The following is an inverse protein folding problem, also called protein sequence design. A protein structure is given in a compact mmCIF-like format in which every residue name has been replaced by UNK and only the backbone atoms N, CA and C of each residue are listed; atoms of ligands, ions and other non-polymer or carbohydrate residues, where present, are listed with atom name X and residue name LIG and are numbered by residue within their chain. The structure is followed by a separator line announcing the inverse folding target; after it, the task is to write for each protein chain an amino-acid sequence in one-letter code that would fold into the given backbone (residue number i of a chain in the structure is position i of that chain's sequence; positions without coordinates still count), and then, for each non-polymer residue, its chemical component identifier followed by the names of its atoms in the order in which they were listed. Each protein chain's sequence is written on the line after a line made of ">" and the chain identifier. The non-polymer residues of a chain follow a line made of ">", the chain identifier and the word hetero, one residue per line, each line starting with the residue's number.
data_IF_474551303254
#
_entry.id   IF_474551303254
#
_cell.length_a   1.000
_cell.length_b   1.000
_cell.length_c   1.000
_cell.angle_alpha   90.00
_cell.angle_beta   90.00
_cell.angle_gamma   90.00
#
_symmetry.space_group_name_H-M   'P 1'
#
loop_
_entity.id
_entity.type
_entity.pdbx_description
1 polymer ?
#
# COMPACT_ATOMS: atom_id res chain seq x y z
N UNK A 1 0.60 -11.71 -6.16
CA UNK A 1 -0.71 -11.62 -6.83
C UNK A 1 -0.50 -11.97 -8.47
N UNK A 2 -1.22 -11.81 -8.90
CA UNK A 2 -0.73 -11.38 -10.64
C UNK A 2 0.07 -10.16 -11.14
N UNK A 3 -0.21 -9.04 -10.60
CA UNK A 3 0.19 -7.52 -10.65
C UNK A 3 1.66 -7.72 -9.67
N UNK A 4 1.56 -8.57 -8.53
CA UNK A 4 3.35 -8.66 -8.32
C UNK A 4 3.83 -9.50 -8.88
N UNK A 5 3.56 -10.72 -9.19
CA UNK A 5 4.11 -11.44 -10.41
C UNK A 5 5.02 -10.73 -11.81
N UNK A 6 4.03 -9.76 -12.78
CA UNK A 6 4.11 -9.26 -13.75
C UNK A 6 4.96 -8.33 -13.48
N UNK A 7 5.15 -7.58 -12.16
CA UNK A 7 6.16 -6.94 -12.20
C UNK A 7 7.56 -7.32 -11.51
N UNK A 8 7.49 -7.84 -11.07
CA UNK A 8 8.74 -8.89 -10.81
C UNK A 8 9.35 -10.04 -12.01
N UNK A 9 8.59 -9.88 -13.09
CA UNK A 9 9.19 -10.31 -14.51
C UNK A 9 9.43 -9.48 -15.05
N UNK A 10 8.57 -8.22 -14.87
CA UNK A 10 9.00 -7.44 -16.56
C UNK A 10 9.94 -6.27 -16.11
N UNK A 11 9.88 -5.71 -15.25
CA UNK A 11 10.47 -4.44 -14.34
C UNK A 11 11.69 -4.45 -13.74
N UNK A 12 11.71 -5.84 -13.43
CA UNK A 12 13.46 -6.42 -12.58
C UNK A 12 13.09 -4.87 -10.82
N UNK A 13 11.90 -5.52 -10.43
CA UNK A 13 12.25 -4.47 -9.34
C UNK A 13 12.02 -5.77 -7.62
N UNK A 14 12.92 -4.84 -6.86
CA UNK A 14 13.24 -5.59 -5.70
C UNK A 14 11.73 -5.79 -4.66
N UNK A 15 10.73 -4.72 -4.83
CA UNK A 15 9.99 -4.48 -4.15
C UNK A 15 9.08 -3.74 -4.45
N UNK A 16 7.59 -4.11 -3.99
CA UNK A 16 6.76 -3.22 -4.34
C UNK A 16 6.26 -2.13 -2.92
N UNK A 17 5.59 -1.50 -3.22
CA UNK A 17 5.38 -0.44 -2.43
C UNK A 17 3.99 -0.19 -2.62
N UNK A 18 2.99 -0.14 -1.25
CA UNK A 18 1.25 -0.08 -1.34
C UNK A 18 1.22 1.31 -0.50
N UNK A 19 0.12 1.92 -0.86
CA UNK A 19 -0.50 2.81 0.39
C UNK A 19 -1.58 2.31 0.57
N UNK A 20 -1.97 1.91 1.92
CA UNK A 20 -3.29 2.02 2.56
C UNK A 20 -4.16 2.47 3.70
N UNK A 21 -5.08 2.83 3.84
CA UNK A 21 -5.92 3.36 4.70
C UNK A 21 -5.37 3.06 6.08
N UNK A 22 -5.02 3.79 7.12
CA UNK A 22 -4.68 3.79 8.17
C UNK A 22 -5.80 3.64 8.98
N UNK A 23 -7.04 4.13 8.81
CA UNK A 23 -8.38 3.91 10.01
C UNK A 23 -8.71 2.57 9.25
N UNK A 24 -8.19 1.67 8.64
CA UNK A 24 -9.00 0.59 7.96
C UNK A 24 -8.23 -1.04 8.20
N UNK A 25 -7.71 -0.65 9.98
CA UNK A 25 -6.82 -1.62 10.81
C UNK A 25 -6.80 -3.33 9.98
N UNK A 26 -7.95 -4.02 9.91
CA UNK A 26 -8.49 -4.93 8.82
C UNK A 26 -8.13 -5.11 7.29
N UNK A 27 -7.25 -3.89 6.62
CA UNK A 27 -7.14 -4.17 5.75
C UNK A 27 -5.85 -3.64 5.74
N UNK A 28 -5.03 -3.50 6.60
CA UNK A 28 -3.32 -3.30 6.85
C UNK A 28 -3.28 -4.95 7.34
N UNK A 29 -4.17 -5.45 7.77
CA UNK A 29 -3.63 -6.59 8.59
C UNK A 29 -3.82 -8.06 7.33
N UNK A 30 -4.41 -7.51 6.20
CA UNK A 30 -5.21 -8.28 5.10
C UNK A 30 -3.81 -8.27 4.21
N UNK A 31 -2.82 -7.14 4.34
CA UNK A 31 -1.74 -7.33 3.14
C UNK A 31 -0.71 -7.37 4.25
N UNK A 32 -0.40 -7.45 5.46
CA UNK A 32 0.27 -8.18 6.25
C UNK A 32 0.63 -9.65 6.07
N UNK A 33 -0.37 -10.25 6.31
CA UNK A 33 -0.61 -11.65 5.79
C UNK A 33 -0.12 -12.00 4.71
N UNK A 34 -0.43 -11.56 3.89
CA UNK A 34 0.35 -11.22 2.44
C UNK A 34 1.78 -11.18 1.92
N UNK A 35 2.57 -11.18 2.81
CA UNK A 35 3.84 -10.60 3.11
C UNK A 35 4.68 -9.09 3.02
N UNK A 36 3.31 -8.11 3.08
CA UNK A 36 3.51 -6.49 2.86
C UNK A 36 4.34 -6.32 4.70
N UNK A 37 4.97 -5.91 4.81
CA UNK A 37 5.59 -4.97 5.60
C UNK A 37 5.12 -3.98 6.52
N UNK A 38 5.32 -2.92 6.98
CA UNK A 38 4.84 -1.95 7.70
C UNK A 38 6.25 -0.98 7.45
N UNK A 39 6.49 -0.33 6.76
CA UNK A 39 7.46 0.89 6.70
C UNK A 39 7.65 1.44 8.07
N UNK A 40 6.25 1.95 8.66
CA UNK A 40 6.19 3.26 9.83
C UNK A 40 5.89 4.51 9.08
N UNK A 41 6.32 4.57 7.79
CA UNK A 41 6.05 6.15 7.31
C UNK A 41 4.05 6.12 7.02
N UNK A 42 3.93 7.31 7.60
CA UNK A 42 2.59 7.96 7.23
C UNK A 42 2.07 9.14 6.23
N UNK A 43 1.45 9.20 5.63
CA UNK A 43 1.38 10.29 4.60
C UNK A 43 -0.36 10.58 4.79
N UNK A 44 -0.61 11.81 4.54
CA UNK A 44 -1.99 12.40 4.78
C UNK A 44 -3.03 12.04 3.32
N UNK A 45 -4.24 11.71 3.65
CA UNK A 45 -4.87 10.93 1.89
C UNK A 45 -4.79 12.31 1.41
N UNK A 46 -4.60 12.15 0.28
CA UNK A 46 -4.38 13.21 -1.19
C UNK A 46 -5.94 14.13 -1.12
N UNK A 47 -5.60 15.38 -0.85
CA UNK A 47 -7.18 15.95 -0.62
C UNK A 47 -6.77 16.59 -2.04
N UNK A 48 -7.85 16.65 -3.00
CA UNK A 48 -8.70 17.37 -3.86
C UNK A 48 -7.90 16.84 -5.47
N UNK A 49 -7.98 15.37 -5.03
CA UNK A 49 -7.83 14.35 -6.57
C UNK A 49 -9.78 14.46 -6.94
N UNK A 50 -10.08 14.92 -8.16
CA UNK A 50 -11.40 14.63 -8.88
C UNK A 50 -11.68 13.03 -8.99
N UNK A 51 -10.66 12.22 -8.71
CA UNK A 51 -10.66 10.50 -8.59
C UNK A 51 -11.25 10.27 -7.43
N UNK A 52 -10.52 10.94 -6.61
CA UNK A 52 -10.66 10.31 -5.06
C UNK A 52 -12.08 11.10 -4.29
N UNK A 53 -12.78 10.07 -3.88
CA UNK A 53 -13.95 10.24 -3.09
C UNK A 53 -13.31 11.22 -1.99
N UNK A 54 -14.66 12.07 -1.52
CA UNK A 54 -14.59 12.58 -0.47
C UNK A 54 -14.19 11.91 1.01
N UNK A 55 -13.14 12.47 1.77
CA UNK A 55 -12.95 11.62 2.96
C UNK A 55 -14.43 12.03 3.92
N UNK A 56 -14.74 10.64 4.42
CA UNK A 56 -16.13 10.75 5.47
C UNK A 56 -15.58 10.99 7.10
N UNK A 57 -14.17 11.23 7.25
CA UNK A 57 -13.37 11.22 8.25
C UNK A 57 -12.80 12.09 8.17
N UNK A 58 -12.59 12.99 9.19
CA UNK A 58 -11.47 14.02 9.02
C UNK A 58 -10.01 13.23 9.23
N UNK A 59 -8.71 13.56 8.63
CA UNK A 59 -7.34 13.46 8.91
C UNK A 59 -7.21 11.99 8.40
N UNK A 60 -7.94 11.30 7.30
CA UNK A 60 -7.67 10.18 6.65
C UNK A 60 -6.03 10.12 6.46
N UNK A 61 -5.55 8.79 6.45
CA UNK A 61 -3.67 8.73 6.59
C UNK A 61 -3.42 7.53 5.71
N UNK A 62 -2.85 7.67 5.16
CA UNK A 62 -2.14 5.83 4.46
C UNK A 62 -1.05 5.90 5.11
N UNK A 63 -0.86 4.43 5.48
CA UNK A 63 0.53 4.02 6.04
C UNK A 63 1.15 3.16 4.43
N UNK A 64 2.23 3.26 4.29
CA UNK A 64 3.60 3.06 3.65
C UNK A 64 3.96 1.49 3.72
N UNK A 65 3.42 0.52 2.86
CA UNK A 65 3.38 -0.93 2.99
C UNK A 65 4.55 -1.41 2.16
N UNK A 66 5.15 -1.87 2.36
CA UNK A 66 6.61 -3.10 1.20
C UNK A 66 6.60 -4.07 1.38
N UNK A 67 6.77 -4.66 0.22
CA UNK A 67 6.35 -6.38 0.19
C UNK A 67 7.80 -6.21 -1.21
N UNK A 68 8.92 -7.20 -0.52
CA UNK A 68 9.85 -7.73 -1.51
C UNK A 68 9.11 -8.75 -2.26
N UNK A 69 9.40 -8.45 -3.95
CA UNK A 69 9.52 -9.43 -4.75
C UNK A 69 10.35 -9.71 -5.63
N UNK A 70 11.80 -10.02 -5.14
CA UNK A 70 12.54 -10.71 -5.27
C UNK A 70 12.61 -11.48 -4.18
N UNK A 71 12.79 -12.98 -4.64
CA UNK A 71 13.32 -14.07 -3.84
C UNK A 71 14.90 -13.73 -4.08
N UNK A 72 15.93 -13.72 -3.13
CA UNK A 72 17.40 -14.12 -3.42
C UNK A 72 17.69 -15.40 -3.72
#
# INVERSE_FOLDING_TARGET
>A
SIAECYVRDTWDVEFVKMKAIMQRPELVAYYNRRGYIDTGRREPFPKGDERSGIPKVQDLEVCILKKYVKLC
#
